data_IF_702170680193
#
_entry.id   IF_702170680193
#
_cell.length_a   1.000
_cell.length_b   1.000
_cell.length_c   1.000
_cell.angle_alpha   90.00
_cell.angle_beta   90.00
_cell.angle_gamma   90.00
#
_symmetry.space_group_name_H-M   'P 1'
#
loop_
_entity.id
_entity.type
_entity.pdbx_description
1 polymer ?
#
# COMPACT_ATOMS: atom_id res chain seq x y z
N UNK A 1 -22.10 17.70 -8.21
CA UNK A 1 -20.79 16.83 -8.78
C UNK A 1 -20.62 15.39 -8.36
N UNK A 2 -20.71 14.06 -8.33
CA UNK A 2 -20.32 13.10 -8.15
C UNK A 2 -19.24 12.77 -8.96
N UNK A 3 -18.31 12.83 -8.24
CA UNK A 3 -16.90 12.03 -8.60
C UNK A 3 -16.73 10.60 -8.54
N UNK A 4 -15.72 10.03 -9.82
CA UNK A 4 -15.41 8.77 -9.82
C UNK A 4 -14.72 8.21 -8.52
N UNK A 5 -14.90 7.09 -8.38
CA UNK A 5 -13.84 6.72 -7.08
C UNK A 5 -12.55 6.52 -7.84
N UNK A 6 -11.94 7.02 -7.17
CA UNK A 6 -10.04 7.41 -7.16
C UNK A 6 -8.94 5.63 -6.92
N UNK A 7 -9.90 4.75 -5.53
CA UNK A 7 -9.53 4.23 -4.94
C UNK A 7 -8.91 3.26 -5.64
N UNK A 8 -9.48 2.66 -6.90
CA UNK A 8 -8.70 1.31 -7.37
C UNK A 8 -8.11 2.08 -8.51
N UNK A 9 -7.31 3.37 -9.17
CA UNK A 9 -6.34 3.70 -10.04
C UNK A 9 -5.20 3.27 -8.76
N UNK A 10 -5.74 4.23 -7.22
CA UNK A 10 -4.26 3.95 -6.59
C UNK A 10 -3.80 2.45 -5.53
N UNK A 11 -5.44 1.44 -5.91
CA UNK A 11 -4.96 0.65 -5.42
C UNK A 11 -4.06 -0.20 -6.44
N UNK A 12 -4.53 -0.45 -7.71
CA UNK A 12 -3.72 -1.14 -8.87
C UNK A 12 -2.48 -0.50 -8.95
N UNK A 13 -1.80 0.83 -9.04
CA UNK A 13 -0.91 1.26 -8.77
C UNK A 13 0.16 0.53 -7.97
N UNK A 14 0.02 0.63 -6.09
CA UNK A 14 0.14 -0.01 -5.33
C UNK A 14 0.76 -1.45 -6.01
N UNK A 15 -0.55 -1.88 -6.09
CA UNK A 15 -0.72 -3.69 -6.22
C UNK A 15 0.81 -4.20 -7.20
N UNK A 16 0.78 -3.79 -8.29
CA UNK A 16 1.16 -4.22 -9.58
C UNK A 16 2.68 -3.93 -9.26
N UNK A 17 3.27 -2.88 -8.78
CA UNK A 17 4.91 -2.37 -7.84
C UNK A 17 5.17 -2.98 -6.86
N UNK A 18 3.99 -3.25 -6.11
CA UNK A 18 3.86 -3.93 -4.66
C UNK A 18 4.60 -5.51 -4.97
N UNK A 19 3.93 -5.86 -6.36
CA UNK A 19 3.80 -7.27 -6.91
C UNK A 19 5.81 -7.95 -7.48
N UNK A 20 5.56 -6.73 -8.04
CA UNK A 20 6.75 -6.38 -9.38
C UNK A 20 8.48 -6.73 -8.24
N UNK A 21 8.15 -5.86 -7.11
CA UNK A 21 8.97 -5.88 -6.33
C UNK A 21 9.27 -7.11 -5.74
N UNK A 22 8.34 -7.20 -5.30
CA UNK A 22 8.37 -8.57 -4.06
C UNK A 22 9.01 -10.01 -4.97
N UNK A 23 8.23 -10.01 -6.30
CA UNK A 23 9.12 -11.34 -7.01
C UNK A 23 10.49 -11.11 -7.17
N UNK A 24 11.27 -9.86 -7.35
CA UNK A 24 12.46 -9.56 -7.07
C UNK A 24 13.12 -9.96 -5.39
N UNK A 25 12.48 -9.60 -4.58
CA UNK A 25 12.97 -9.74 -3.13
C UNK A 25 12.60 -11.27 -2.67
N UNK A 26 11.86 -12.03 -3.09
CA UNK A 26 11.73 -13.46 -2.84
C UNK A 26 12.79 -14.94 -3.96
N UNK A 27 13.36 -13.34 -4.95
CA UNK A 27 14.55 -14.58 -5.86
C UNK A 27 13.81 -15.43 -7.07
N UNK A 28 12.37 -14.85 -7.34
CA UNK A 28 12.04 -15.33 -8.31
C UNK A 28 13.04 -14.62 -9.94
N UNK A 29 13.16 -13.26 -9.78
CA UNK A 29 13.81 -12.31 -10.66
C UNK A 29 14.89 -11.69 -10.05
N UNK A 30 16.03 -11.49 -11.07
CA UNK A 30 17.51 -10.69 -10.52
C UNK A 30 17.68 -9.34 -10.59
N UNK A 31 18.37 -9.01 -10.57
CA UNK A 31 19.06 -7.32 -10.64
C UNK A 31 18.64 -7.05 -12.03
N UNK A 32 18.74 -7.65 -13.13
CA UNK A 32 18.20 -6.89 -14.48
C UNK A 32 17.01 -6.88 -14.83
N UNK A 33 16.19 -7.24 -13.56
CA UNK A 33 14.83 -6.79 -13.78
C UNK A 33 13.86 -5.50 -13.36
N UNK A 34 15.12 -5.29 -12.21
CA UNK A 34 14.71 -3.65 -11.21
C UNK A 34 14.64 -2.74 -11.95
N UNK A 35 15.05 -2.58 -13.25
CA UNK A 35 14.80 -1.15 -14.08
C UNK A 35 13.50 -0.80 -14.18
N UNK A 36 12.55 -2.17 -14.86
CA UNK A 36 11.48 -2.08 -15.52
C UNK A 36 10.87 -1.86 -13.23
N UNK A 37 10.68 -2.14 -12.41
CA UNK A 37 10.49 -2.35 -11.30
C UNK A 37 10.25 -0.74 -10.97
N UNK A 38 11.97 -0.30 -10.99
CA UNK A 38 11.71 1.40 -10.98
C UNK A 38 11.27 2.08 -11.56
N UNK A 39 10.70 1.88 -13.17
CA UNK A 39 10.00 2.77 -13.84
C UNK A 39 8.42 2.62 -13.62
N UNK A 40 7.58 1.11 -12.98
CA UNK A 40 6.23 1.13 -12.71
C UNK A 40 6.27 1.79 -10.96
N UNK A 41 7.30 1.85 -10.27
CA UNK A 41 7.22 2.54 -9.04
C UNK A 41 7.57 4.33 -9.54
N UNK A 42 7.94 4.66 -10.41
CA UNK A 42 7.91 6.10 -10.67
C UNK A 42 6.20 6.32 -11.36
N UNK A 43 6.18 5.70 -12.45
CA UNK A 43 4.76 6.03 -13.65
C UNK A 43 3.36 5.61 -12.72
N UNK A 44 3.70 4.64 -12.09
CA UNK A 44 2.53 4.15 -11.40
C UNK A 44 2.26 4.01 -9.95
N UNK A 45 3.42 3.19 -9.29
CA UNK A 45 3.27 3.17 -8.11
C UNK A 45 3.35 4.50 -7.46
N UNK A 46 4.08 5.61 -7.74
CA UNK A 46 3.79 6.86 -7.53
C UNK A 46 2.74 7.80 -8.01
N UNK A 47 3.36 8.17 -9.74
CA UNK A 47 2.30 9.03 -9.79
C UNK A 47 0.93 9.04 -9.93
N UNK A 48 0.39 8.22 -10.51
CA UNK A 48 -0.45 7.44 -10.74
C UNK A 48 -1.62 7.34 -8.90
N UNK A 49 -0.96 6.64 -8.46
CA UNK A 49 -1.54 6.15 -6.74
C UNK A 49 -1.23 7.83 -6.21
N UNK A 50 0.11 8.68 -6.49
CA UNK A 50 -0.41 9.77 -5.63
C UNK A 50 -1.12 10.72 -6.00
N UNK A 51 -1.77 10.81 -7.78
CA UNK A 51 -2.70 11.42 -8.50
C UNK A 51 -4.20 11.13 -7.69
N UNK A 52 -4.32 9.41 -7.35
CA UNK A 52 -5.49 9.29 -6.75
C UNK A 52 -5.62 9.62 -5.43
N UNK A 53 -4.55 9.76 -4.74
CA UNK A 53 -4.73 10.18 -3.19
C UNK A 53 -5.31 12.02 -3.58
N UNK A 54 -4.52 12.40 -4.22
CA UNK A 54 -5.39 13.95 -4.70
C UNK A 54 -6.67 13.83 -4.66
N UNK A 55 -7.46 12.97 -5.63
CA UNK A 55 -8.62 12.69 -5.94
C UNK A 55 -9.72 12.32 -4.57
N UNK A 56 -8.94 11.77 -3.19
CA UNK A 56 -9.80 11.53 -2.48
C UNK A 56 -9.62 12.44 -1.58
N UNK A 57 -9.11 14.01 -1.94
CA UNK A 57 -9.03 14.76 -1.04
C UNK A 57 -10.42 15.78 -1.24
N UNK A 58 -11.09 15.94 -2.17
CA UNK A 58 -12.55 16.78 -2.43
C UNK A 58 -13.27 15.52 -2.53
N UNK A 59 -13.44 14.70 -1.80
CA UNK A 59 -14.32 13.33 -1.46
C UNK A 59 -14.67 13.55 0.24
N UNK A 60 -13.83 14.38 0.59
CA UNK A 60 -13.35 14.18 2.07
C UNK A 60 -12.95 13.03 2.67
N UNK A 61 -12.03 11.86 1.70
CA UNK A 61 -11.96 11.04 2.54
C UNK A 61 -10.30 10.90 2.58
N UNK A 62 -10.06 11.32 3.82
CA UNK A 62 -8.77 11.50 4.70
C UNK A 62 -7.98 10.29 4.84
N UNK A 63 -8.52 8.93 5.10
CA UNK A 63 -7.90 8.11 5.04
C UNK A 63 -7.09 7.31 3.55
N UNK A 64 -7.85 7.78 2.52
CA UNK A 64 -7.51 7.70 1.45
C UNK A 64 -6.54 8.66 0.86
N UNK A 65 -6.84 9.89 1.23
CA UNK A 65 -5.86 10.96 0.57
C UNK A 65 -4.17 10.95 1.35
N UNK A 66 -4.00 10.65 2.75
CA UNK A 66 -3.22 10.14 3.32
C UNK A 66 -2.65 9.15 2.89
N UNK A 67 -2.83 7.65 2.60
CA UNK A 67 -2.39 6.70 2.46
C UNK A 67 -2.36 6.42 0.65
N UNK A 68 -3.03 6.89 -0.35
CA UNK A 68 -2.36 7.38 -1.63
C UNK A 68 -1.28 7.78 -1.82
N UNK A 69 -1.58 9.11 -1.14
CA UNK A 69 -0.47 10.14 -1.17
C UNK A 69 0.85 9.81 -0.92
N UNK A 70 0.79 9.29 0.22
CA UNK A 70 2.26 9.10 0.84
C UNK A 70 2.70 7.73 0.26
N UNK A 71 2.16 6.34 0.06
CA UNK A 71 2.61 5.59 -0.64
C UNK A 71 3.13 5.29 -2.20
N UNK A 72 2.34 6.88 -2.41
CA UNK A 72 2.72 7.88 -4.12
C UNK A 72 4.28 7.98 -3.48
N UNK A 73 4.44 8.91 -2.82
CA UNK A 73 5.56 9.57 -2.39
C UNK A 73 7.04 8.32 -2.16
N UNK A 74 6.30 7.11 -1.26
CA UNK A 74 6.94 6.00 -1.22
C UNK A 74 7.97 5.42 -2.44
N UNK A 75 7.31 4.82 -3.28
CA UNK A 75 6.97 4.57 -4.78
C UNK A 75 8.56 5.80 -5.15
N UNK A 76 8.26 7.30 -5.63
CA UNK A 76 9.02 7.85 -6.06
C UNK A 76 10.13 8.03 -5.22
N UNK A 77 10.74 7.97 -3.82
CA UNK A 77 11.61 7.66 -3.07
C UNK A 77 12.43 6.47 -3.21
N UNK A 78 11.85 5.33 -3.57
CA UNK A 78 12.21 4.33 -3.53
C UNK A 78 12.99 4.30 -5.27
N UNK A 79 12.11 4.59 -6.06
CA UNK A 79 12.88 4.32 -8.00
C UNK A 79 13.77 5.88 -7.32
N UNK A 80 13.90 6.96 -6.88
CA UNK A 80 14.99 7.82 -6.72
C UNK A 80 16.23 7.08 -6.04
N UNK A 81 16.04 6.75 -4.84
CA UNK A 81 16.74 6.39 -4.06
C UNK A 81 17.73 4.78 -4.71
N UNK A 82 17.06 3.78 -5.24
CA UNK A 82 17.68 3.01 -6.06
C UNK A 82 18.54 2.99 -7.23
N UNK A 83 17.86 4.38 -8.01
CA UNK A 83 18.47 4.96 -9.08
C UNK A 83 19.64 5.71 -8.97
N UNK A 84 19.58 6.53 -8.01
CA UNK A 84 20.24 7.43 -7.64
C UNK A 84 21.61 7.87 -6.78
N UNK A 85 20.52 7.71 -5.18
CA UNK A 85 21.10 7.95 -4.22
C UNK A 85 21.60 6.61 -3.27
N UNK A 86 21.36 5.13 -3.96
CA UNK A 86 21.85 4.50 -2.64
C UNK A 86 23.29 4.04 -2.45
N UNK A 87 24.33 4.38 -3.60
CA UNK A 87 25.69 4.60 -3.08
C UNK A 87 26.21 5.00 -1.87
N UNK A 88 26.58 4.30 -1.01
CA UNK A 88 26.92 4.62 0.28
C UNK A 88 26.30 4.41 1.44
N UNK A 89 25.00 4.52 1.20
CA UNK A 89 24.08 4.59 2.13
C UNK A 89 24.24 3.56 3.28
N UNK A 90 24.50 3.16 4.34
CA UNK A 90 24.64 2.36 5.27
C UNK A 90 23.37 1.20 5.10
N UNK A 91 22.89 -0.28 5.18
CA UNK A 91 21.75 -1.32 4.97
C UNK A 91 21.05 -0.66 6.50
N UNK A 92 22.02 -0.19 7.39
CA UNK A 92 20.75 -0.17 9.08
C UNK A 92 20.35 1.03 8.47
N UNK A 93 20.32 1.75 8.09
CA UNK A 93 19.51 3.40 7.67
C UNK A 93 18.81 3.29 7.35
N UNK A 94 18.57 2.01 5.65
CA UNK A 94 17.46 1.54 5.13
C UNK A 94 16.91 0.73 5.79
N UNK A 95 17.07 0.01 6.84
CA UNK A 95 16.48 -0.96 7.89
C UNK A 95 15.52 0.22 8.79
N UNK A 96 16.13 1.31 9.33
CA UNK A 96 15.64 2.13 10.03
C UNK A 96 14.62 3.01 9.07
N UNK A 97 14.52 3.41 7.56
CA UNK A 97 13.49 3.69 7.23
C UNK A 97 12.44 2.93 6.56
N UNK A 98 12.48 1.41 6.51
CA UNK A 98 11.98 0.57 6.05
C UNK A 98 10.23 0.35 7.44
N UNK A 99 11.70 0.40 8.90
CA UNK A 99 10.77 0.48 10.16
C UNK A 99 9.85 1.38 10.12
N UNK A 100 10.49 2.61 9.63
CA UNK A 100 9.86 3.89 9.69
C UNK A 100 7.88 3.55 9.30
N UNK A 101 8.44 2.98 7.82
CA UNK A 101 7.43 3.50 7.18
C UNK A 101 6.31 1.84 7.48
N UNK A 102 6.82 1.19 8.40
CA UNK A 102 6.06 -0.43 8.91
C UNK A 102 5.22 0.48 10.58
N UNK A 103 5.56 1.55 10.96
CA UNK A 103 5.02 2.69 11.88
C UNK A 103 3.90 3.31 11.44
N UNK A 104 4.16 4.08 10.40
CA UNK A 104 3.26 5.06 9.57
C UNK A 104 2.37 3.54 9.23
N UNK A 105 2.35 2.53 8.44
CA UNK A 105 1.52 1.54 7.84
C UNK A 105 0.67 0.76 8.84
N UNK A 106 0.99 0.56 10.88
CA UNK A 106 0.68 0.28 11.19
C UNK A 106 -0.76 1.36 11.93
N UNK A 107 -0.44 2.20 12.27
CA UNK A 107 -1.51 3.75 12.56
C UNK A 107 -2.33 3.38 11.68
N UNK A 108 -2.04 3.46 9.89
CA UNK A 108 -3.20 3.04 9.39
C UNK A 108 -3.68 1.73 8.81
N UNK A 109 -3.26 1.14 9.57
CA UNK A 109 -4.02 -0.25 9.58
C UNK A 109 -4.89 -0.31 10.98
N UNK A 110 -4.61 0.53 12.16
CA UNK A 110 -5.43 0.91 13.10
C UNK A 110 -6.96 1.78 12.85
N UNK A 111 -6.33 2.44 11.79
CA UNK A 111 -7.25 3.40 11.23
C UNK A 111 -8.21 2.50 10.30
N UNK A 112 -8.08 1.48 9.41
CA UNK A 112 -8.90 0.80 8.57
C UNK A 112 -9.68 -0.17 9.34
N UNK A 113 -9.54 -0.41 10.66
CA UNK A 113 -10.54 -1.16 11.31
C UNK A 113 -11.90 -1.07 11.25
N UNK A 114 -12.14 0.61 10.97
CA UNK A 114 -13.27 1.23 10.44
C UNK A 114 -13.70 0.68 9.28
N UNK A 115 -12.89 0.49 8.37
CA UNK A 115 -13.20 0.02 6.99
C UNK A 115 -13.64 -1.19 6.94
N UNK A 116 -14.06 -1.58 5.40
CA UNK A 116 -14.16 -3.42 5.11
C UNK A 116 -12.70 -4.13 5.42
N UNK A 117 -13.28 -5.50 5.71
CA UNK A 117 -12.31 -6.17 5.82
C UNK A 117 -10.68 -6.59 4.95
N UNK A 118 -11.05 -6.41 3.52
CA UNK A 118 -10.59 -6.18 2.37
C UNK A 118 -9.31 -4.86 2.79
N UNK A 119 -9.95 -3.97 2.78
CA UNK A 119 -9.02 -2.65 3.56
C UNK A 119 -7.65 -3.21 3.93
N UNK A 120 -8.49 -3.91 5.91
CA UNK A 120 -7.81 -4.48 6.96
C UNK A 120 -6.96 -5.04 6.49
N UNK A 121 -7.14 -6.38 5.83
CA UNK A 121 -6.26 -7.12 5.10
C UNK A 121 -4.84 -6.83 4.62
N UNK A 122 -5.39 -5.97 3.74
CA UNK A 122 -3.99 -5.02 2.89
C UNK A 122 -3.10 -4.29 3.97
N UNK A 123 -3.63 -3.72 5.28
CA UNK A 123 -2.35 -2.84 5.57
C UNK A 123 -2.18 -3.95 7.08
N UNK A 124 -2.61 -4.89 7.26
CA UNK A 124 -2.09 -6.01 8.07
C UNK A 124 -1.32 -6.58 7.22
N UNK A 125 -0.72 -7.19 6.59
CA UNK A 125 -0.02 -7.64 5.69
C UNK A 125 1.10 -6.52 5.20
N UNK A 126 0.72 -5.28 4.52
CA UNK A 126 1.75 -4.58 4.16
C UNK A 126 2.55 -4.26 5.69
N UNK A 127 2.18 -3.73 6.81
CA UNK A 127 2.96 -3.46 7.70
C UNK A 127 4.02 -4.67 8.52
N UNK A 128 3.38 -5.58 8.29
CA UNK A 128 3.87 -7.31 8.64
C UNK A 128 5.19 -6.79 7.16
N UNK A 129 4.75 -6.77 6.38
CA UNK A 129 5.97 -6.76 5.33
C UNK A 129 7.09 -5.64 5.37
N UNK A 130 6.57 -5.03 5.59
CA UNK A 130 7.73 -3.75 6.00
C UNK A 130 8.85 -3.92 7.56
N UNK A 131 8.22 -4.75 8.32
CA UNK A 131 9.16 -5.05 9.63
C UNK A 131 9.82 -5.88 9.23
N UNK A 132 9.63 -7.18 8.26
CA UNK A 132 10.09 -7.92 8.26
C UNK A 132 11.52 -7.61 6.75
N UNK A 133 11.69 -6.59 5.91
CA UNK A 133 12.23 -6.20 5.05
C UNK A 133 13.29 -5.55 6.08
N UNK A 134 12.64 -4.73 6.82
CA UNK A 134 13.46 -3.74 7.40
C UNK A 134 14.64 -4.47 8.52
N UNK A 135 13.98 -5.24 9.59
CA UNK A 135 14.71 -6.47 10.04
C UNK A 135 15.86 -6.95 9.32
N UNK A 136 15.24 -7.61 7.75
CA UNK A 136 16.28 -8.20 7.09
C UNK A 136 17.09 -7.45 6.81
N UNK A 137 17.51 -5.97 6.84
CA UNK A 137 18.69 -4.89 6.04
C UNK A 137 19.51 -4.89 7.97
N UNK A 138 18.45 -4.93 9.02
CA UNK A 138 19.62 -5.11 10.35
C UNK A 138 20.13 -6.46 10.42
N UNK A 139 19.98 -6.90 9.94
CA UNK A 139 20.28 -8.85 10.43
C UNK A 139 21.12 -9.31 9.60
N UNK A 140 20.88 -8.55 8.41
CA UNK A 140 21.62 -9.57 7.01
C UNK A 140 21.03 -10.92 6.57
N UNK A 141 19.83 -11.23 7.39
CA UNK A 141 19.14 -12.91 7.28
C UNK A 141 18.34 -12.55 6.24
N UNK A 142 18.99 -13.32 4.64
CA UNK A 142 18.31 -13.68 3.74
C UNK A 142 16.74 -14.48 3.73
N UNK A 143 16.81 -15.10 4.56
CA UNK A 143 15.14 -15.31 5.05
C UNK A 143 14.16 -14.53 5.60
N UNK A 144 14.64 -13.43 6.21
CA UNK A 144 13.74 -12.29 6.59
C UNK A 144 13.58 -11.64 5.01
N UNK A 145 14.69 -11.51 4.44
CA UNK A 145 14.30 -10.94 3.05
C UNK A 145 13.19 -11.76 2.12
N UNK A 146 13.41 -12.84 2.18
CA UNK A 146 12.32 -13.37 1.58
C UNK A 146 11.24 -13.91 1.99
N UNK A 147 11.13 -13.80 3.31
CA UNK A 147 9.50 -13.69 3.98
C UNK A 147 9.07 -12.49 3.70
N UNK A 148 9.82 -11.37 3.66
CA UNK A 148 8.96 -10.47 3.12
C UNK A 148 8.94 -10.23 2.28
N UNK A 149 9.22 -10.40 1.11
CA UNK A 149 9.04 -10.46 -0.30
C UNK A 149 7.69 -11.59 -0.35
N UNK A 150 7.37 -12.67 0.01
CA UNK A 150 6.34 -13.53 0.20
C UNK A 150 4.67 -12.87 0.90
N UNK A 151 5.31 -12.05 2.14
CA UNK A 151 4.36 -11.04 2.26
C UNK A 151 4.07 -10.26 1.83
N UNK A 152 4.60 -9.26 0.98
CA UNK A 152 4.30 -8.44 -0.36
C UNK A 152 3.67 -8.81 -1.01
N UNK A 153 4.30 -10.33 -1.21
CA UNK A 153 3.27 -11.18 -2.71
C UNK A 153 1.79 -10.77 -2.38
N UNK A 154 1.44 -11.58 -1.25
CA UNK A 154 -0.02 -11.57 -0.53
C UNK A 154 -0.30 -9.97 -0.07
N UNK A 155 0.37 -8.95 -0.13
CA UNK A 155 0.10 -7.63 -0.06
C UNK A 155 -0.61 -7.10 -1.44
N UNK A 156 0.41 -7.53 -2.47
CA UNK A 156 -0.52 -7.02 -3.55
C UNK A 156 -1.53 -7.80 -3.58
N UNK A 157 -1.53 -8.91 -3.68
CA UNK A 157 -2.45 -10.31 -4.50
C UNK A 157 -4.09 -9.45 -3.69
N UNK A 158 -4.15 -9.06 -2.66
CA UNK A 158 -5.35 -8.56 -1.60
C UNK A 158 -5.68 -7.20 -1.64
N UNK A 159 -4.49 -6.89 -2.47
CA UNK A 159 -4.48 -4.72 -3.41
C UNK A 159 -5.77 -5.18 -4.17
N UNK A 160 -4.72 -6.14 -5.33
CA UNK A 160 -5.44 -6.38 -6.13
C UNK A 160 -6.52 -6.70 -6.65
N UNK A 161 -6.99 -7.58 -5.59
CA UNK A 161 -8.41 -7.74 -5.15
C UNK A 161 -9.43 -6.97 -4.65
N UNK A 162 -8.90 -5.83 -4.19
CA UNK A 162 -9.80 -4.86 -3.61
C UNK A 162 -9.89 -3.63 -4.53
N UNK A 163 -9.22 -3.51 -5.18
CA UNK A 163 -9.01 -2.89 -7.02
C UNK A 163 -10.40 -3.42 -7.66
N UNK A 164 -10.11 -4.27 -8.03
CA UNK A 164 -11.05 -5.24 -8.66
C UNK A 164 -12.29 -5.12 -8.20
N UNK A 165 -12.91 -5.82 -6.80
CA UNK A 165 -13.72 -5.93 -6.17
C UNK A 165 -14.58 -4.24 -6.27
N UNK A 166 -13.85 -3.04 -6.03
CA UNK A 166 -14.23 -2.04 -6.29
C UNK A 166 -14.72 -1.15 -7.90
N UNK A 167 -13.99 -1.63 -8.76
CA UNK A 167 -14.30 -1.65 -9.85
C UNK A 167 -15.78 -2.69 -10.89
N UNK A 168 -15.42 -3.89 -10.26
CA UNK A 168 -16.14 -4.91 -10.61
C UNK A 168 -17.53 -4.40 -9.77
N UNK A 169 -17.67 -4.23 -8.56
CA UNK A 169 -19.07 -4.04 -7.74
C UNK A 169 -19.71 -2.42 -8.67
N UNK A 170 -18.90 -1.54 -8.65
CA UNK A 170 -19.42 -0.14 -9.07
C UNK A 170 -19.74 -0.52 -10.60
N UNK A 171 -19.06 -0.81 -11.41
CA UNK A 171 -19.60 -1.28 -13.19
C UNK A 171 -20.81 -2.08 -13.07
N UNK A 172 -21.52 -3.11 -12.08
CA UNK A 172 -22.52 -4.04 -12.47
C UNK A 172 -23.66 -3.43 -11.53
N UNK A 173 -23.36 -2.16 -10.40
CA UNK A 173 -24.20 -2.01 -9.53
C UNK A 173 -24.83 -2.35 -8.14
N UNK A 174 -24.21 -3.65 -8.20
CA UNK A 174 -24.31 -4.34 -7.08
C UNK A 174 -22.65 -5.34 -6.58
N UNK A 175 -22.88 -5.94 -5.25
CA UNK A 175 -21.92 -6.91 -5.17
C UNK A 175 -21.48 -8.04 -5.59
N UNK A 176 -20.45 -7.95 -6.72
CA UNK A 176 -20.01 -9.36 -7.54
C UNK A 176 -18.77 -9.83 -6.48
N UNK A 177 -18.03 -9.04 -6.19
CA UNK A 177 -16.43 -9.30 -4.95
C UNK A 177 -17.13 -8.85 -4.04
N UNK A 178 -17.13 -10.04 -2.85
CA UNK A 178 -17.38 -9.41 -1.60
C UNK A 178 -16.25 -9.00 -0.85
N UNK A 179 -16.48 -7.47 -0.65
CA UNK A 179 -15.02 -6.80 0.23
C UNK A 179 -14.78 -6.78 1.33
N UNK A 180 -16.13 -7.51 2.39
CA UNK A 180 -16.51 -7.16 3.89
C UNK A 180 -17.38 -6.09 4.24
N UNK A 181 -17.97 -6.40 4.84
CA UNK A 181 -18.81 -5.04 5.47
C UNK A 181 -17.97 -4.06 6.44
N UNK A 182 -18.33 -2.71 6.66
CA UNK A 182 -17.41 -2.16 7.23
C UNK A 182 -17.96 -2.74 8.95
N UNK A 183 -16.78 -2.99 9.98
CA UNK A 183 -17.19 -2.48 11.44
C UNK A 183 -18.11 -1.61 11.52
N UNK A 184 -19.52 -2.06 12.13
CA UNK A 184 -20.35 -1.24 12.41
C UNK A 184 -19.81 -0.86 14.12
N UNK A 185 -19.30 0.71 14.03
CA UNK A 185 -18.94 1.19 14.96
C UNK A 185 -20.59 1.91 15.68
N UNK A 186 -21.18 1.27 16.56
CA UNK A 186 -22.16 1.91 17.08
C UNK A 186 -21.53 3.20 18.20
N UNK A 187 -20.73 4.25 17.91
CA UNK A 187 -20.49 5.04 18.66
C UNK A 187 -21.19 6.74 17.93
N UNK A 188 -21.64 6.63 16.82
CA UNK A 188 -21.91 8.19 16.25
C UNK A 188 -23.47 8.61 16.83
N UNK A 189 -24.10 7.85 17.93
CA UNK A 189 -25.09 8.25 18.26
C UNK A 189 -25.68 9.28 19.44
N UNK A 190 -24.55 9.59 19.99
CA UNK A 190 -24.87 10.62 21.37
C UNK A 190 -24.54 11.63 21.38
N UNK A 191 -23.83 12.62 20.02
CA UNK A 191 -23.66 13.66 20.79
C UNK A 191 -24.26 14.94 19.38
N UNK A 192 -25.25 14.72 19.35
CA UNK A 192 -26.11 16.05 18.61
C UNK A 192 -27.36 15.55 19.09
N UNK A 193 -27.86 15.82 20.46
CA UNK A 193 -29.36 16.32 20.65
C UNK A 193 -28.64 17.71 21.08
N UNK A 194 -29.42 18.59 20.38
CA UNK A 194 -29.43 20.26 20.85
C UNK A 194 -30.35 20.59 22.20
N UNK A 195 -29.97 21.07 23.57
CA UNK A 195 -30.97 21.32 24.66
C UNK A 195 -31.74 21.97 24.42
#
# INVERSE_FOLDING_TARGET
MKFANPAPLGLSGFALTTWMLSMVNVGWFTGPSVPLVLASAFAFGGTAQFAAGLMEMPRGNTFGFVAFCAYGAFWWTFALFVKFFAAGVPADFVGWWLVMWGVFTFYMWIGSLALNRAVQAVFLALWITFFLLGTSEFTGMATLHVAGGYMGLLTAALAFYLAAAEVINETHGHTVLPIGAPTETKIVGRLHQPA
#
